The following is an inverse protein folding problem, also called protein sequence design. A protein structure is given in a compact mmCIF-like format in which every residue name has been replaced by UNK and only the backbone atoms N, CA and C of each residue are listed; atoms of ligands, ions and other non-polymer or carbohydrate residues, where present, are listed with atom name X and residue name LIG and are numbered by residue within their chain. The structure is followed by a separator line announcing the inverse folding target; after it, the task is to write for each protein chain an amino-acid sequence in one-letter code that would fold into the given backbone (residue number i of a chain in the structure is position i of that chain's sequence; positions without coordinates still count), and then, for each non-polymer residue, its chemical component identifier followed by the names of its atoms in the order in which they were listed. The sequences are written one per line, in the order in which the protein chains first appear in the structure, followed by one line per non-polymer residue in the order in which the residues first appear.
data_IF_100250491070
#
_entry.id   IF_100250491070
#
_cell.length_a   1.000
_cell.length_b   1.000
_cell.length_c   1.000
_cell.angle_alpha   90.00
_cell.angle_beta   90.00
_cell.angle_gamma   90.00
#
_symmetry.space_group_name_H-M   'P 1'
#
loop_
_entity.id
_entity.type
_entity.pdbx_description
1 polymer ?
#
# COMPACT_ATOMS: atom_id res chain seq x y z
N UNK A 1 -40.95 -19.43 55.04
CA UNK A 1 -40.79 -18.63 54.38
C UNK A 1 -39.16 -18.91 53.12
N UNK A 2 -39.21 -19.54 51.90
CA UNK A 2 -39.48 -18.71 50.89
C UNK A 2 -37.71 -18.77 50.41
N UNK A 3 -36.82 -19.43 49.34
CA UNK A 3 -36.79 -19.44 48.26
C UNK A 3 -37.02 -17.98 47.81
N UNK A 4 -35.80 -17.10 46.93
CA UNK A 4 -34.98 -18.01 45.90
C UNK A 4 -34.39 -16.81 45.88
N UNK A 5 -33.13 -17.73 44.34
CA UNK A 5 -32.57 -16.49 43.36
C UNK A 5 -31.74 -15.40 43.55
N UNK A 6 -30.61 -15.63 43.35
CA UNK A 6 -30.00 -15.49 41.77
C UNK A 6 -30.01 -14.00 41.62
N UNK A 7 -28.67 -12.90 41.04
CA UNK A 7 -27.96 -13.11 40.30
C UNK A 7 -26.37 -12.33 39.99
N UNK A 8 -25.25 -12.59 40.35
CA UNK A 8 -24.46 -12.36 39.20
C UNK A 8 -24.86 -11.21 38.10
N UNK A 9 -23.99 -9.95 38.09
CA UNK A 9 -23.68 -9.40 37.47
C UNK A 9 -21.63 -9.08 37.34
N UNK A 10 -21.12 -9.77 36.86
CA UNK A 10 -19.67 -9.84 36.03
C UNK A 10 -20.49 -8.87 34.86
N UNK A 11 -20.37 -7.48 35.11
CA UNK A 11 -19.83 -6.35 33.62
C UNK A 11 -18.95 -6.65 33.12
N UNK A 12 -18.28 -7.82 32.65
CA UNK A 12 -17.45 -8.28 31.25
C UNK A 12 -17.87 -7.13 30.90
N UNK A 13 -17.25 -5.71 30.37
CA UNK A 13 -17.09 -4.78 29.34
C UNK A 13 -16.12 -5.25 28.32
N UNK A 14 -16.55 -6.76 27.44
CA UNK A 14 -15.66 -6.56 26.33
C UNK A 14 -15.85 -5.61 25.67
N UNK A 15 -14.67 -4.64 25.48
CA UNK A 15 -14.33 -3.85 24.93
C UNK A 15 -13.90 -4.91 23.69
N UNK A 16 -14.53 -4.94 22.85
CA UNK A 16 -14.23 -4.85 20.98
C UNK A 16 -13.77 -4.18 21.11
N UNK A 17 -12.16 -3.77 21.14
CA UNK A 17 -11.26 -3.75 20.30
C UNK A 17 -10.73 -3.79 19.03
N UNK A 18 -12.02 -3.75 18.38
CA UNK A 18 -11.72 -3.44 16.95
C UNK A 18 -10.20 -2.48 17.01
N UNK A 19 -9.64 -4.12 17.12
CA UNK A 19 -8.06 -4.01 16.14
C UNK A 19 -8.39 -4.15 14.86
N UNK A 20 -8.08 -2.04 14.28
CA UNK A 20 -7.99 -2.02 12.90
C UNK A 20 -7.01 -2.32 12.69
N UNK A 21 -6.41 -3.68 12.57
CA UNK A 21 -5.66 -4.09 12.00
C UNK A 21 -5.09 -2.81 11.23
N UNK A 22 -3.79 -2.00 11.11
CA UNK A 22 -3.18 -1.55 10.27
C UNK A 22 -2.93 -2.51 9.41
N UNK A 23 -2.79 -2.04 7.84
CA UNK A 23 -2.81 -3.31 6.68
C UNK A 23 -1.55 -3.03 6.61
N UNK A 24 -1.00 -3.97 6.97
CA UNK A 24 0.53 -3.84 6.70
C UNK A 24 0.84 -4.38 5.19
N UNK A 25 1.63 -3.84 4.12
CA UNK A 25 1.61 -4.41 3.00
C UNK A 25 3.01 -5.46 2.82
N UNK A 26 3.67 -5.27 3.59
CA UNK A 26 4.83 -6.25 3.81
C UNK A 26 4.12 -7.31 4.56
N UNK A 27 3.12 -7.23 5.02
CA UNK A 27 3.01 -8.65 5.66
C UNK A 27 1.65 -9.04 4.84
N UNK A 28 1.01 -8.61 3.98
CA UNK A 28 0.40 -9.21 3.02
C UNK A 28 0.80 -9.41 1.29
N UNK A 29 1.68 -8.57 1.31
CA UNK A 29 2.63 -9.79 -0.14
C UNK A 29 3.39 -10.38 0.72
N UNK A 30 3.75 -10.44 1.81
CA UNK A 30 5.03 -11.74 2.32
C UNK A 30 6.44 -11.90 1.14
N UNK A 31 7.30 -12.52 1.73
CA UNK A 31 8.25 -12.55 0.97
C UNK A 31 8.19 -13.78 0.16
N UNK A 32 6.84 -14.61 -0.07
CA UNK A 32 6.45 -15.58 -0.77
C UNK A 32 5.79 -15.59 -2.17
N UNK A 33 5.78 -14.07 -2.43
CA UNK A 33 5.03 -13.38 -3.53
C UNK A 33 6.33 -13.85 -4.85
N UNK A 34 5.47 -14.58 -5.90
CA UNK A 34 5.54 -14.49 -7.32
C UNK A 34 6.48 -13.48 -8.27
N UNK A 35 7.54 -13.15 -8.38
CA UNK A 35 7.77 -12.14 -9.49
C UNK A 35 7.49 -12.35 -10.87
N UNK A 36 6.35 -11.55 -11.38
CA UNK A 36 5.54 -12.03 -12.46
C UNK A 36 5.77 -11.12 -13.83
N UNK A 37 6.47 -9.53 -13.07
CA UNK A 37 7.44 -8.91 -14.43
C UNK A 37 8.39 -8.66 -13.61
N UNK A 38 9.26 -7.55 -14.43
CA UNK A 38 10.64 -7.19 -13.66
C UNK A 38 10.84 -5.87 -14.97
N UNK A 39 10.39 -5.10 -15.13
CA UNK A 39 10.57 -4.01 -16.31
C UNK A 39 11.42 -3.15 -15.67
N UNK A 40 12.12 -2.43 -16.58
CA UNK A 40 12.89 -1.36 -16.50
C UNK A 40 12.84 -0.20 -17.55
N UNK A 41 13.11 1.35 -16.97
CA UNK A 41 13.77 2.48 -17.66
C UNK A 41 14.38 3.15 -17.05
N UNK A 42 15.23 4.13 -17.94
CA UNK A 42 16.08 4.84 -17.83
C UNK A 42 16.10 6.69 -17.50
N UNK A 43 16.36 7.29 -16.85
CA UNK A 43 16.47 8.21 -16.35
C UNK A 43 17.37 8.92 -15.68
N UNK A 44 18.15 10.39 -16.57
CA UNK A 44 19.44 10.56 -16.27
C UNK A 44 20.56 9.80 -16.15
N UNK A 45 20.73 9.18 -16.96
CA UNK A 45 21.45 8.12 -16.82
C UNK A 45 21.74 6.90 -15.85
N UNK A 46 20.57 6.72 -15.15
CA UNK A 46 20.47 5.89 -14.01
C UNK A 46 19.02 4.84 -14.36
N UNK A 47 19.39 3.36 -14.09
CA UNK A 47 18.00 2.53 -14.47
C UNK A 47 17.56 2.40 -13.37
N UNK A 48 16.24 2.31 -13.14
CA UNK A 48 15.21 2.44 -12.58
C UNK A 48 14.34 0.59 -12.73
N UNK A 49 13.86 -0.19 -11.86
CA UNK A 49 13.61 -1.21 -12.12
C UNK A 49 11.77 -1.42 -11.35
N UNK A 50 11.26 -1.61 -11.89
CA UNK A 50 9.79 -2.03 -11.71
C UNK A 50 9.31 -3.61 -11.76
N UNK A 51 8.95 -4.18 -10.31
CA UNK A 51 9.19 -5.19 -10.43
C UNK A 51 7.58 -5.31 -9.44
N UNK A 52 6.82 -6.42 -10.20
CA UNK A 52 5.34 -6.73 -10.25
C UNK A 52 5.88 -7.80 -9.32
N UNK A 53 5.08 -8.49 -8.00
CA UNK A 53 4.95 -9.50 -7.48
C UNK A 53 3.43 -9.86 -7.15
N UNK A 54 3.06 -11.33 -6.80
CA UNK A 54 1.70 -11.52 -6.48
C UNK A 54 2.03 -11.43 -4.75
N UNK A 55 0.79 -11.14 -4.39
CA UNK A 55 0.27 -10.79 -3.01
C UNK A 55 -0.60 -12.06 -2.42
N UNK A 56 0.12 -13.39 -2.21
CA UNK A 56 -1.25 -14.40 -1.82
C UNK A 56 -1.81 -14.00 -0.35
N UNK A 57 -1.44 -13.32 0.77
CA UNK A 57 -2.23 -13.02 1.28
C UNK A 57 -3.41 -12.62 1.55
N UNK A 58 -3.87 -11.37 0.24
CA UNK A 58 -4.54 -10.52 -0.42
C UNK A 58 -6.11 -11.58 -0.27
N UNK A 59 -5.54 -12.78 -1.33
CA UNK A 59 -6.80 -13.28 -1.11
C UNK A 59 -7.39 -14.39 -0.28
N UNK A 60 -6.54 -14.41 0.87
CA UNK A 60 -6.63 -15.34 2.01
C UNK A 60 -7.43 -13.89 2.91
N UNK A 61 -7.18 -12.91 2.67
CA UNK A 61 -8.08 -12.34 3.57
C UNK A 61 -9.38 -11.89 3.21
N UNK A 62 -9.42 -11.65 1.88
CA UNK A 62 -10.84 -11.58 0.94
C UNK A 62 -11.87 -12.85 1.06
N UNK A 63 -11.09 -13.90 1.63
CA UNK A 63 -12.21 -15.02 1.53
C UNK A 63 -12.72 -14.98 3.13
N UNK A 64 -12.34 -14.32 4.21
CA UNK A 64 -12.97 -14.10 5.24
C UNK A 64 -13.33 -13.40 5.36
N UNK A 65 -13.04 -11.72 4.87
CA UNK A 65 -14.15 -10.71 4.67
C UNK A 65 -15.56 -10.50 4.09
N UNK A 66 -15.75 -11.79 3.18
CA UNK A 66 -17.18 -12.16 2.65
C UNK A 66 -18.07 -11.09 2.83
N UNK A 67 -17.97 -9.90 1.95
CA UNK A 67 -19.06 -8.56 2.04
C UNK A 67 -19.48 -8.83 0.60
N UNK A 68 -20.82 -8.55 0.48
CA UNK A 68 -21.69 -8.62 -0.86
C UNK A 68 -20.91 -7.66 -1.70
N UNK A 69 -20.88 -8.28 -3.05
CA UNK A 69 -20.45 -7.37 -4.01
C UNK A 69 -21.82 -6.63 -4.62
N UNK A 70 -21.33 -5.19 -4.27
CA UNK A 70 -21.78 -4.63 -5.45
C UNK A 70 -20.99 -4.92 -6.75
N UNK A 71 -21.67 -4.59 -7.98
CA UNK A 71 -20.99 -4.55 -9.42
C UNK A 71 -20.29 -3.12 -9.72
N UNK A 72 -19.06 -3.27 -9.39
CA UNK A 72 -18.22 -1.79 -9.14
C UNK A 72 -17.63 -1.89 -11.17
N UNK A 73 -17.59 -1.05 -11.81
CA UNK A 73 -16.74 -0.78 -12.85
C UNK A 73 -15.40 -1.77 -12.59
N UNK A 74 -14.67 -2.22 -13.57
CA UNK A 74 -13.50 -2.94 -14.08
C UNK A 74 -11.92 -2.50 -13.90
N UNK A 75 -12.28 -1.39 -14.08
CA UNK A 75 -10.57 -0.57 -14.15
C UNK A 75 -11.07 0.58 -14.04
N UNK A 76 -10.14 1.04 -12.96
CA UNK A 76 -10.27 2.62 -12.26
C UNK A 76 -8.98 3.11 -12.76
N UNK A 77 -9.06 3.96 -13.22
CA UNK A 77 -7.73 5.08 -13.52
C UNK A 77 -7.61 6.06 -12.00
N UNK A 78 -6.39 5.56 -11.48
CA UNK A 78 -6.31 6.16 -10.51
C UNK A 78 -4.41 7.39 -11.15
N UNK A 79 -5.05 9.18 -11.11
CA UNK A 79 -4.23 9.65 -10.86
C UNK A 79 -4.56 11.01 -10.14
N UNK A 80 -5.03 10.62 -9.04
CA UNK A 80 -5.19 11.43 -8.01
C UNK A 80 -4.54 10.99 -6.30
N UNK A 81 -4.52 11.73 -5.58
CA UNK A 81 -3.85 11.46 -4.36
C UNK A 81 -4.81 10.76 -3.27
N UNK A 82 -5.83 9.70 -3.49
CA UNK A 82 -6.71 9.30 -3.27
C UNK A 82 -5.85 7.68 -2.27
N UNK A 83 -5.30 7.65 -2.06
CA UNK A 83 -4.55 6.86 -1.34
C UNK A 83 -4.12 6.11 0.16
N UNK A 84 -4.55 5.38 0.54
CA UNK A 84 -3.81 5.24 1.95
C UNK A 84 -2.49 4.65 1.86
N UNK A 85 -1.97 5.21 2.56
CA UNK A 85 -0.48 5.63 3.04
C UNK A 85 -0.18 5.09 3.92
N UNK A 86 1.02 4.46 4.40
CA UNK A 86 1.39 3.52 5.56
C UNK A 86 3.17 3.76 5.52
N UNK A 87 3.58 4.19 6.68
CA UNK A 87 5.40 4.24 6.71
C UNK A 87 5.50 2.92 6.94
N UNK A 88 6.21 2.43 6.24
CA UNK A 88 7.25 1.09 6.92
C UNK A 88 8.08 1.51 7.78
N UNK A 89 7.82 0.37 8.64
CA UNK A 89 9.23 1.04 9.89
C UNK A 89 10.62 1.04 9.17
N UNK A 90 10.81 2.41 8.90
CA UNK A 90 12.07 3.42 7.69
C UNK A 90 13.24 3.21 9.15
N UNK A 91 13.91 1.86 9.06
CA UNK A 91 15.09 2.10 9.40
C UNK A 91 15.69 2.94 8.61
N UNK A 92 16.68 3.53 9.64
CA UNK A 92 16.92 4.99 9.90
C UNK A 92 17.74 5.64 8.76
N UNK A 93 18.39 5.03 7.22
CA UNK A 93 19.08 5.04 6.53
C UNK A 93 18.61 5.74 4.94
N UNK A 94 17.16 5.98 4.80
CA UNK A 94 16.45 6.15 3.51
C UNK A 94 17.25 7.39 2.65
N UNK A 95 17.96 7.28 1.45
CA UNK A 95 18.44 8.52 0.86
C UNK A 95 17.57 9.26 0.62
N UNK A 96 17.29 10.69 1.05
CA UNK A 96 16.37 11.23 0.52
C UNK A 96 16.54 11.78 -1.03
N UNK A 97 18.01 11.77 -1.43
CA UNK A 97 18.32 12.61 -2.37
C UNK A 97 17.97 11.22 -3.31
N UNK A 98 18.06 9.90 -3.37
CA UNK A 98 17.96 9.12 -3.67
C UNK A 98 16.05 8.63 -3.97
N UNK A 99 15.16 8.83 -3.13
CA UNK A 99 14.02 9.34 -2.88
C UNK A 99 13.85 10.40 -3.97
N UNK A 100 14.33 11.49 -4.18
CA UNK A 100 13.77 12.52 -5.08
C UNK A 100 14.28 12.04 -6.50
N UNK A 101 15.19 11.40 -6.75
CA UNK A 101 15.81 10.86 -7.57
C UNK A 101 14.65 9.81 -8.38
N UNK A 102 14.19 9.28 -7.32
CA UNK A 102 12.94 8.15 -8.45
C UNK A 102 11.56 8.85 -8.38
N UNK A 103 11.35 9.49 -7.76
CA UNK A 103 10.15 10.52 -8.11
C UNK A 103 10.16 11.37 -8.91
N UNK A 104 11.46 12.36 -9.07
CA UNK A 104 11.32 12.75 -10.53
C UNK A 104 11.60 11.73 -11.83
N UNK A 105 12.08 10.49 -11.53
CA UNK A 105 12.00 9.47 -13.04
C UNK A 105 10.66 9.14 -13.23
N UNK A 106 10.00 9.27 -11.69
CA UNK A 106 8.58 8.83 -12.15
C UNK A 106 7.73 9.88 -12.51
N UNK A 107 7.80 10.84 -12.28
CA UNK A 107 7.14 12.54 -13.03
C UNK A 107 7.66 12.37 -14.47
N UNK A 108 8.81 12.33 -15.02
CA UNK A 108 9.08 11.86 -15.61
C UNK A 108 8.51 11.34 -16.90
N UNK A 109 7.86 10.54 -16.78
CA UNK A 109 6.91 9.60 -17.23
C UNK A 109 5.40 10.10 -17.80
N UNK A 110 5.43 11.20 -16.92
CA UNK A 110 4.26 12.16 -17.69
C UNK A 110 2.85 11.36 -17.27
N UNK A 111 1.94 12.09 -18.20
CA UNK A 111 0.76 11.42 -17.86
C UNK A 111 0.49 9.79 -18.44
N UNK A 112 1.67 8.84 -18.93
CA UNK A 112 1.81 7.41 -18.58
C UNK A 112 0.99 7.07 -17.34
N UNK A 113 0.42 5.84 -18.27
CA UNK A 113 0.21 4.95 -16.63
C UNK A 113 0.82 3.58 -16.76
N UNK A 114 0.30 2.57 -15.82
CA UNK A 114 0.55 0.92 -16.13
C UNK A 114 -0.68 0.60 -15.32
N UNK A 115 -0.49 -0.62 -15.94
CA UNK A 115 -1.15 -1.53 -14.94
C UNK A 115 -0.73 -1.97 -13.81
N UNK A 116 -1.48 -2.01 -12.61
CA UNK A 116 -1.51 -2.91 -11.53
C UNK A 116 -2.35 -4.00 -11.19
N UNK A 117 -2.22 -4.69 -11.50
CA UNK A 117 -3.12 -6.41 -11.41
C UNK A 117 -3.91 -6.64 -10.21
N UNK A 118 -4.90 -7.14 -9.82
CA UNK A 118 -5.37 -7.14 -8.95
C UNK A 118 -4.64 -8.15 -7.88
N UNK A 119 -4.37 -7.97 -6.83
CA UNK A 119 -3.48 -9.11 -5.88
C UNK A 119 -1.99 -8.98 -5.78
N UNK A 120 -1.73 -7.92 -6.60
CA UNK A 120 -0.16 -7.65 -6.99
C UNK A 120 0.60 -6.45 -6.20
N UNK A 121 1.39 -6.57 -6.06
CA UNK A 121 1.87 -5.09 -5.64
C UNK A 121 3.00 -4.87 -7.11
N UNK A 122 3.76 -3.47 -6.91
CA UNK A 122 4.86 -3.71 -7.72
C UNK A 122 5.54 -2.24 -7.30
N UNK A 123 7.02 -2.76 -7.10
CA UNK A 123 8.06 -2.38 -6.55
C UNK A 123 9.00 -1.23 -7.58
N UNK A 124 9.31 -0.11 -7.21
CA UNK A 124 10.03 0.65 -7.78
C UNK A 124 10.90 1.20 -7.02
N UNK A 125 12.19 1.08 -7.65
CA UNK A 125 13.67 1.13 -6.99
C UNK A 125 14.97 1.15 -8.02
N UNK A 126 15.73 2.09 -7.28
CA UNK A 126 17.12 2.02 -8.55
C UNK A 126 17.79 0.31 -8.18
N UNK A 127 19.11 0.34 -8.99
CA UNK A 127 19.95 -0.58 -8.54
C UNK A 127 20.78 -0.85 -6.81
N UNK A 128 20.92 0.65 -6.80
CA UNK A 128 21.39 0.68 -5.60
C UNK A 128 20.51 0.41 -4.39
N UNK A 129 19.40 0.55 -4.73
CA UNK A 129 18.20 -0.19 -3.50
C UNK A 129 17.82 0.92 -2.25
N UNK A 130 18.72 2.21 -2.40
CA UNK A 130 18.36 3.25 -1.01
C UNK A 130 17.33 3.83 -0.93
N UNK A 131 16.04 3.68 -2.01
CA UNK A 131 14.81 4.12 -1.99
C UNK A 131 14.15 3.13 -2.44
N UNK A 132 12.62 2.71 -2.04
CA UNK A 132 11.64 2.04 -3.05
C UNK A 132 10.23 2.25 -2.41
N UNK A 133 9.75 2.35 -3.45
CA UNK A 133 8.19 3.00 -3.64
C UNK A 133 7.57 1.36 -3.62
N UNK A 134 6.55 1.08 -2.79
CA UNK A 134 5.47 -0.09 -3.29
C UNK A 134 4.44 0.37 -3.16
N UNK A 135 3.70 -0.18 -4.52
CA UNK A 135 2.00 0.03 -4.44
C UNK A 135 1.67 -1.15 -4.26
N UNK A 136 0.83 -1.38 -3.62
CA UNK A 136 -0.16 -2.71 -3.45
C UNK A 136 -1.80 -2.25 -3.83
N UNK A 137 -1.91 -3.13 -4.69
CA UNK A 137 -3.59 -3.73 -4.90
C UNK A 137 -4.35 -4.59 -4.36
N UNK A 138 -5.21 -3.88 -3.51
CA UNK A 138 -6.07 -4.88 -2.38
C UNK A 138 -7.17 -5.08 -3.35
N UNK A 139 -7.60 -4.48 -4.54
CA UNK A 139 -9.04 -4.96 -5.27
C UNK A 139 -9.00 -5.70 -5.98
N UNK A 140 -9.94 -6.07 -5.76
CA UNK A 140 -10.62 -7.89 -7.11
C UNK A 140 -10.51 -7.08 -8.43
N UNK A 141 -10.27 -6.06 -8.85
CA UNK A 141 -10.29 -5.58 -10.43
C UNK A 141 -8.43 -4.96 -10.57
N UNK A 142 -8.48 -4.88 -11.84
CA UNK A 142 -7.26 -4.33 -12.55
C UNK A 142 -7.16 -2.85 -12.12
N UNK A 143 -5.95 -1.55 -11.67
CA UNK A 143 -6.11 -0.74 -11.82
C UNK A 143 -4.98 -0.11 -12.96
N UNK A 144 -5.12 1.02 -13.33
CA UNK A 144 -4.73 2.13 -14.32
C UNK A 144 -4.11 3.01 -13.21
N UNK A 145 -2.42 3.27 -12.91
CA UNK A 145 -2.04 4.29 -12.40
C UNK A 145 -1.55 4.93 -12.76
N UNK A 146 -1.72 5.91 -12.89
CA UNK A 146 -0.66 7.14 -13.22
C UNK A 146 1.52 7.02 -12.58
N UNK A 147 1.69 7.06 -13.10
CA UNK A 147 3.56 6.86 -12.76
C UNK A 147 3.80 8.55 -11.77
N UNK A 148 3.33 9.64 -12.53
CA UNK A 148 3.36 10.72 -11.67
C UNK A 148 2.89 10.78 -9.82
N UNK A 149 1.78 10.21 -9.68
CA UNK A 149 1.25 10.08 -8.97
C UNK A 149 1.47 9.44 -7.77
N UNK A 150 2.15 8.15 -7.86
CA UNK A 150 3.44 7.17 -7.44
C UNK A 150 4.76 8.25 -7.24
N UNK A 151 5.71 9.01 -7.90
CA UNK A 151 6.36 9.76 -7.56
C UNK A 151 6.40 10.78 -6.38
N UNK A 152 5.10 11.98 -6.74
CA UNK A 152 4.33 13.40 -5.71
C UNK A 152 4.00 12.31 -4.06
N UNK A 153 3.10 11.53 -4.35
CA UNK A 153 3.19 10.59 -3.04
C UNK A 153 4.08 10.00 -2.51
N UNK A 154 5.09 9.27 -2.85
CA UNK A 154 6.14 8.59 -2.53
C UNK A 154 7.32 10.12 -2.06
N UNK A 155 6.91 11.46 -2.34
CA UNK A 155 7.83 11.97 -1.79
C UNK A 155 7.05 12.46 -0.38
N UNK A 156 6.09 13.00 -0.75
CA UNK A 156 5.16 13.24 0.49
C UNK A 156 5.58 11.67 1.69
N UNK A 157 5.74 11.01 1.16
CA UNK A 157 5.26 9.34 2.43
C UNK A 157 7.38 10.22 3.01
N UNK A 158 8.13 9.97 2.48
CA UNK A 158 9.52 10.08 2.44
C UNK A 158 9.08 11.63 3.57
N UNK A 159 9.16 12.67 3.22
CA UNK A 159 9.16 13.92 3.96
C UNK A 159 8.33 13.59 5.14
N UNK A 160 6.91 13.58 5.19
CA UNK A 160 6.35 13.10 6.09
C UNK A 160 6.69 11.99 7.25
N UNK A 161 7.20 11.01 6.59
CA UNK A 161 7.82 9.76 7.42
C UNK A 161 9.13 9.80 8.23
N UNK A 162 10.12 10.74 7.26
CA UNK A 162 11.14 11.05 8.29
C UNK A 162 11.24 12.03 9.08
N UNK A 163 9.94 12.72 9.76
CA UNK A 163 9.98 14.56 10.19
C UNK A 163 9.58 14.34 11.79
N UNK A 164 8.54 13.11 12.21
CA UNK A 164 7.61 12.47 13.13
C UNK A 164 6.43 12.86 13.19
N UNK A 165 5.98 11.43 13.06
CA UNK A 165 4.75 11.49 12.61
C UNK A 165 3.40 12.05 11.91
N UNK A 166 3.41 11.17 10.90
CA UNK A 166 2.16 11.49 10.49
C UNK A 166 1.62 12.16 8.65
N UNK A 167 1.97 10.69 8.10
CA UNK A 167 1.63 11.48 6.56
C UNK A 167 0.32 11.82 6.25
N UNK A 168 -0.04 13.06 5.26
CA UNK A 168 -1.39 13.36 5.13
C UNK A 168 -1.51 12.66 3.16
N UNK A 169 -1.83 11.14 3.68
CA UNK A 169 -2.35 10.25 2.85
C UNK A 169 -3.83 11.22 3.23
N UNK A 170 -4.93 10.82 2.29
CA UNK A 170 -6.27 10.59 2.18
C UNK A 170 -6.57 9.26 2.60
N UNK A 171 -6.79 8.57 3.57
CA UNK A 171 -7.45 7.27 4.07
C UNK A 171 -8.72 7.20 3.45
N UNK A 172 -8.89 7.58 2.28
CA UNK A 172 -10.46 6.95 1.55
C UNK A 172 -10.41 6.06 0.72
N UNK A 173 -9.60 5.37 0.35
CA UNK A 173 -9.14 4.48 -0.75
C UNK A 173 -8.81 3.13 0.02
N UNK A 174 -10.56 2.31 0.10
CA UNK A 174 -10.07 0.94 0.48
C UNK A 174 -9.44 -0.32 -0.62
N UNK A 175 -8.76 1.02 -2.29
CA UNK A 175 -8.84 -0.10 -3.32
C UNK A 175 -7.09 -0.53 -3.34
N UNK A 176 -6.41 0.59 -3.37
CA UNK A 176 -5.35 0.24 -3.50
C UNK A 176 -4.54 1.00 -2.37
N UNK A 177 -3.12 1.15 -2.22
CA UNK A 177 -2.11 1.24 -1.35
C UNK A 177 -0.65 1.68 -2.07
N UNK A 178 0.67 2.38 -1.39
CA UNK A 178 1.73 3.21 -1.07
C UNK A 178 2.42 2.66 -0.12
N UNK A 179 3.49 2.27 -0.46
CA UNK A 179 4.36 1.77 0.96
C UNK A 179 5.93 2.52 0.55
N UNK A 180 6.76 3.19 1.18
CA UNK A 180 7.88 3.42 0.83
C UNK A 180 9.17 3.09 2.36
N UNK A 181 10.02 2.84 1.62
CA UNK A 181 10.77 1.80 2.35
C UNK A 181 12.58 1.46 2.00
#
# INVERSE_FOLDING_TARGET
MQLSWLSSMILTVLAVFHAVGTVNAKATCGTDGEVISNDTFVYNDKTYRMVTRTCPGIAARRSLESRSRLIRPRQYDICSYDASIECADLTSDLSVASCIDLADALEDQGSANFALQSETSITFYTDYGDCNYEIVNYSEDDLAVCYYIVGELGLTIDDDCGQIGGGYGYDDSDLWYLEVY
#
